data_IF_417902771720
#
_entry.id   IF_417902771720
#
_cell.length_a   1.000
_cell.length_b   1.000
_cell.length_c   1.000
_cell.angle_alpha   90.00
_cell.angle_beta   90.00
_cell.angle_gamma   90.00
#
_symmetry.space_group_name_H-M   'P 1'
#
loop_
_entity.id
_entity.type
_entity.pdbx_description
1 polymer ?
#
# COMPACT_ATOMS: atom_id res chain seq x y z
N UNK A 1 -6.61 -12.22 -17.30
CA UNK A 1 -7.04 -10.97 -16.68
C UNK A 1 -7.02 -10.23 -16.96
N UNK A 2 -8.23 -9.34 -16.48
CA UNK A 2 -8.44 -7.70 -17.02
C UNK A 2 -7.54 -6.93 -16.39
N UNK A 3 -7.23 -6.13 -17.10
CA UNK A 3 -6.25 -4.90 -16.65
C UNK A 3 -6.81 -3.34 -17.13
N UNK A 4 -6.59 -2.34 -16.09
CA UNK A 4 -6.24 -1.27 -16.27
C UNK A 4 -5.39 -0.32 -16.10
N UNK A 5 -5.02 0.95 -16.56
CA UNK A 5 -3.75 1.89 -16.35
C UNK A 5 -4.60 3.25 -16.16
N UNK A 6 -3.62 3.65 -15.39
CA UNK A 6 -3.87 5.19 -14.84
C UNK A 6 -5.30 5.12 -14.00
N UNK A 7 -4.76 6.40 -12.83
CA UNK A 7 -5.88 7.10 -11.94
C UNK A 7 -5.37 8.75 -11.99
N UNK A 8 -6.47 9.54 -12.46
CA UNK A 8 -6.22 10.91 -12.39
C UNK A 8 -6.29 11.13 -10.54
N UNK A 9 -5.36 11.93 -10.40
CA UNK A 9 -5.49 12.80 -9.22
C UNK A 9 -4.72 14.11 -8.94
N UNK A 10 -4.53 14.63 -8.15
CA UNK A 10 -3.75 15.84 -7.81
C UNK A 10 -2.94 15.55 -6.34
N UNK A 11 -2.03 15.04 -6.03
CA UNK A 11 -1.31 14.87 -5.13
C UNK A 11 -1.14 15.94 -4.08
N UNK A 12 -1.10 17.32 -4.61
CA UNK A 12 -0.81 18.53 -3.96
C UNK A 12 -1.87 18.75 -3.04
N UNK A 13 -3.22 18.17 -3.71
CA UNK A 13 -4.52 18.41 -2.58
C UNK A 13 -4.68 18.03 -1.39
N UNK A 14 -3.82 16.76 -1.23
CA UNK A 14 -3.88 16.55 -0.27
C UNK A 14 -2.65 15.75 0.86
N UNK A 15 -0.99 16.72 0.06
CA UNK A 15 -0.15 16.33 0.50
C UNK A 15 0.76 18.05 0.62
N UNK A 16 -0.32 18.71 1.05
CA UNK A 16 -0.06 20.24 1.05
C UNK A 16 1.19 20.41 2.40
N UNK A 17 0.68 19.70 3.35
CA UNK A 17 1.75 20.21 4.68
C UNK A 17 3.20 19.28 3.87
N UNK A 18 3.26 18.80 3.36
CA UNK A 18 4.54 17.81 3.14
C UNK A 18 4.87 18.60 1.64
N UNK A 19 4.85 19.27 0.87
CA UNK A 19 4.89 19.95 0.07
C UNK A 19 5.43 21.81 0.63
N UNK A 20 4.94 21.79 1.38
CA UNK A 20 5.19 23.38 2.14
C UNK A 20 6.71 23.10 2.83
N UNK A 21 7.12 22.02 3.89
CA UNK A 21 8.10 21.79 4.02
C UNK A 21 8.94 20.52 3.75
N UNK A 22 9.12 20.07 2.29
CA UNK A 22 9.47 18.78 2.04
C UNK A 22 10.62 18.56 2.27
N UNK A 23 11.89 19.52 2.24
CA UNK A 23 13.22 19.31 3.11
C UNK A 23 12.66 18.54 4.52
N UNK A 24 12.43 19.23 5.51
CA UNK A 24 11.87 18.57 6.66
C UNK A 24 11.21 17.48 6.86
N UNK A 25 10.51 17.14 6.17
CA UNK A 25 9.65 15.99 5.79
C UNK A 25 10.62 14.74 5.65
N UNK A 26 11.85 15.14 4.63
CA UNK A 26 12.33 14.32 3.61
C UNK A 26 13.41 14.05 4.80
N UNK A 27 13.84 14.89 5.80
CA UNK A 27 15.05 14.69 6.66
C UNK A 27 14.50 14.24 8.01
N UNK A 28 13.15 14.16 8.28
CA UNK A 28 12.42 13.69 9.35
C UNK A 28 12.45 12.07 8.45
N UNK A 29 11.81 11.58 7.88
CA UNK A 29 11.87 10.23 7.20
C UNK A 29 13.30 9.60 6.91
N UNK A 30 14.78 10.16 6.53
CA UNK A 30 15.86 9.61 6.63
C UNK A 30 16.47 9.18 8.24
N UNK A 31 16.32 10.67 9.31
CA UNK A 31 16.46 9.80 10.27
C UNK A 31 15.78 8.82 11.06
N UNK A 32 14.73 8.80 10.69
CA UNK A 32 13.94 7.89 11.64
C UNK A 32 14.07 6.62 10.49
N UNK A 33 14.73 6.72 9.60
CA UNK A 33 14.94 4.91 8.35
C UNK A 33 16.50 4.92 9.51
N UNK A 34 17.42 5.90 8.97
CA UNK A 34 18.76 5.54 9.87
C UNK A 34 18.59 5.05 11.63
N UNK A 35 17.47 5.40 12.11
CA UNK A 35 17.39 4.92 13.78
C UNK A 35 17.14 3.87 13.88
N UNK A 36 16.27 3.28 12.74
CA UNK A 36 15.80 1.87 12.70
C UNK A 36 16.89 0.86 12.00
N UNK A 37 17.17 1.38 11.05
CA UNK A 37 18.01 0.51 10.33
C UNK A 37 19.50 -0.10 11.69
N UNK A 38 19.99 0.86 12.47
CA UNK A 38 20.76 0.47 13.84
C UNK A 38 20.31 -0.62 13.96
N UNK A 39 18.81 -0.58 14.87
CA UNK A 39 17.95 -1.87 15.52
C UNK A 39 17.50 -3.25 14.57
N UNK A 40 17.37 -2.93 13.43
CA UNK A 40 16.94 -3.88 12.33
C UNK A 40 17.98 -5.16 12.47
N UNK A 41 17.52 -6.44 13.14
CA UNK A 41 18.58 -7.45 13.39
C UNK A 41 18.29 -8.39 13.08
N UNK A 42 16.96 -8.61 12.38
CA UNK A 42 16.09 -9.69 12.17
C UNK A 42 16.57 -9.99 10.28
N UNK A 43 17.52 -11.13 10.24
CA UNK A 43 17.69 -11.47 8.83
C UNK A 43 16.61 -11.80 8.29
N UNK A 44 16.35 -11.84 6.65
CA UNK A 44 15.57 -12.26 6.03
C UNK A 44 16.53 -13.32 4.85
N UNK A 45 16.80 -14.43 4.74
CA UNK A 45 17.52 -15.34 3.74
C UNK A 45 16.68 -16.31 3.00
N UNK A 46 15.49 -16.06 2.91
CA UNK A 46 14.62 -16.71 1.64
C UNK A 46 13.44 -16.02 1.74
N UNK A 47 12.90 -16.22 0.16
CA UNK A 47 11.52 -15.43 -0.28
C UNK A 47 10.52 -15.47 0.53
N UNK A 48 9.40 -14.43 0.72
CA UNK A 48 8.36 -14.87 1.85
C UNK A 48 7.46 -15.26 1.28
N UNK A 49 7.30 -15.42 -0.12
CA UNK A 49 6.49 -15.55 -1.50
C UNK A 49 6.48 -17.22 -1.72
N UNK A 50 7.80 -17.63 -1.98
CA UNK A 50 8.17 -19.00 -2.51
C UNK A 50 8.92 -19.62 -2.06
N UNK A 51 9.42 -19.27 -0.66
CA UNK A 51 10.25 -19.89 0.13
C UNK A 51 11.82 -20.29 -0.84
N UNK A 52 12.09 -19.50 -1.43
CA UNK A 52 13.46 -19.83 -2.21
C UNK A 52 14.95 -18.97 -1.34
N UNK A 53 15.58 -19.33 -1.52
CA UNK A 53 16.89 -19.00 -0.85
C UNK A 53 17.80 -18.23 -1.97
N UNK A 54 17.41 -18.31 -3.39
CA UNK A 54 18.22 -17.15 -4.26
C UNK A 54 17.90 -15.91 -4.31
N UNK A 55 18.33 -15.33 -3.93
CA UNK A 55 18.52 -13.81 -3.42
C UNK A 55 19.24 -12.84 -4.77
N UNK A 56 18.80 -11.81 -5.15
CA UNK A 56 19.86 -11.16 -5.78
C UNK A 56 21.13 -10.57 -4.80
N UNK A 57 22.42 -10.03 -4.97
CA UNK A 57 22.96 -8.83 -4.21
C UNK A 57 21.60 -7.87 -4.23
N UNK A 58 21.91 -7.20 -3.14
CA UNK A 58 21.11 -5.50 -2.81
C UNK A 58 21.49 -4.98 -4.46
N UNK A 59 20.32 -4.65 -4.50
CA UNK A 59 20.42 -3.86 -5.98
C UNK A 59 19.85 -2.12 -5.24
N UNK A 60 19.89 -2.02 -4.22
CA UNK A 60 19.76 -0.67 -3.76
C UNK A 60 19.75 -0.84 -2.49
N UNK A 61 20.37 0.22 -1.58
CA UNK A 61 20.93 0.57 -0.38
C UNK A 61 19.78 1.85 0.50
N UNK A 62 18.67 1.68 0.83
CA UNK A 62 18.34 3.40 1.33
C UNK A 62 18.51 3.31 2.79
N UNK A 63 18.87 4.47 3.20
CA UNK A 63 18.92 4.71 4.43
C UNK A 63 19.37 3.91 5.95
N UNK A 64 20.61 2.52 5.32
CA UNK A 64 21.12 1.39 5.67
C UNK A 64 20.39 0.64 5.74
N UNK A 65 19.08 0.21 4.84
CA UNK A 65 18.43 -0.76 4.32
C UNK A 65 19.15 -1.69 3.33
N UNK A 66 19.41 -2.85 3.17
CA UNK A 66 19.20 -3.60 1.47
C UNK A 66 18.24 -3.95 1.68
N UNK A 67 17.67 -3.55 0.20
CA UNK A 67 16.68 -4.13 -0.90
C UNK A 67 17.53 -5.29 -1.41
N UNK A 68 16.58 -6.64 -1.12
CA UNK A 68 17.06 -7.85 -2.57
C UNK A 68 15.76 -8.21 -3.19
N UNK A 69 16.20 -8.95 -4.40
CA UNK A 69 15.34 -9.39 -5.29
C UNK A 69 15.27 -11.13 -5.32
N UNK A 70 14.49 -11.86 -5.05
CA UNK A 70 14.26 -13.08 -5.35
C UNK A 70 14.35 -13.14 -6.24
N UNK A 71 15.25 -14.51 -7.12
CA UNK A 71 15.59 -15.03 -8.66
C UNK A 71 14.71 -15.81 -8.65
N UNK A 72 13.69 -16.33 -8.20
CA UNK A 72 12.81 -17.25 -8.50
C UNK A 72 11.37 -16.07 -9.11
N UNK A 73 10.97 -15.81 -7.92
CA UNK A 73 9.58 -14.88 -7.78
C UNK A 73 9.20 -13.67 -8.02
N UNK A 74 10.58 -13.24 -8.85
CA UNK A 74 10.93 -11.71 -8.21
C UNK A 74 10.22 -10.74 -7.39
N UNK A 75 10.17 -11.27 -5.94
CA UNK A 75 9.40 -10.27 -5.11
C UNK A 75 11.08 -9.85 -4.80
N UNK A 76 10.28 -8.37 -3.61
CA UNK A 76 11.37 -7.73 -3.52
C UNK A 76 11.04 -7.31 -1.86
N UNK A 77 11.91 -7.46 -1.52
CA UNK A 77 12.04 -7.11 0.20
C UNK A 77 13.17 -6.67 0.89
N UNK A 78 13.60 -6.07 1.80
CA UNK A 78 14.64 -5.96 3.19
C UNK A 78 15.27 -7.21 3.23
N UNK A 79 16.64 -7.09 3.08
CA UNK A 79 17.52 -8.23 3.33
C UNK A 79 17.50 -8.62 5.28
N UNK A 80 17.58 -7.16 5.67
CA UNK A 80 17.26 -7.02 7.29
C UNK A 80 16.07 -6.24 7.23
N UNK A 81 15.39 -6.71 8.56
CA UNK A 81 14.20 -5.65 9.23
C UNK A 81 14.49 -5.67 10.68
N UNK A 82 13.33 -4.83 11.72
CA UNK A 82 13.12 -4.84 12.57
C UNK A 82 12.47 -6.73 12.91
N UNK A 83 12.37 -6.91 14.12
CA UNK A 83 11.61 -7.77 14.71
C UNK A 83 10.02 -7.78 14.42
N UNK A 84 9.30 -8.97 14.57
CA UNK A 84 7.94 -8.58 14.68
C UNK A 84 7.30 -8.09 15.85
N UNK A 85 7.96 -8.35 17.06
CA UNK A 85 7.45 -7.19 18.19
C UNK A 85 7.83 -5.53 18.17
N UNK A 86 8.92 -5.51 16.88
CA UNK A 86 9.03 -3.77 17.21
C UNK A 86 8.44 -3.37 16.33
N UNK A 87 8.22 -4.18 15.02
CA UNK A 87 7.03 -4.01 13.66
C UNK A 87 6.02 -3.35 14.41
N UNK A 88 5.33 -4.56 15.51
CA UNK A 88 4.19 -4.56 15.75
C UNK A 88 3.75 -2.96 16.55
N UNK A 89 4.98 -2.58 17.25
CA UNK A 89 5.14 -1.35 18.59
C UNK A 89 4.77 -0.46 17.75
N UNK A 90 5.72 -0.61 16.67
CA UNK A 90 5.71 0.84 15.57
C UNK A 90 4.61 1.05 15.25
N UNK A 91 3.89 0.44 14.60
CA UNK A 91 2.50 0.28 13.71
C UNK A 91 1.77 0.89 14.89
N UNK A 92 1.50 -0.23 15.99
CA UNK A 92 0.35 0.10 17.08
C UNK A 92 0.77 1.95 17.62
N UNK A 93 1.85 2.64 17.93
CA UNK A 93 2.08 3.84 18.21
C UNK A 93 1.99 4.96 17.09
N UNK A 94 2.15 4.26 16.12
CA UNK A 94 2.21 5.50 14.64
C UNK A 94 0.70 6.16 14.61
N UNK A 95 1.30 7.60 14.86
CA UNK A 95 0.32 8.53 14.18
C UNK A 95 0.44 9.12 12.85
N UNK A 96 1.40 8.61 12.03
CA UNK A 96 1.41 8.72 10.66
C UNK A 96 0.10 8.74 9.97
N UNK A 97 -0.21 7.62 9.77
CA UNK A 97 -1.94 7.34 8.87
C UNK A 97 -2.87 8.43 9.87
N UNK A 98 -3.05 8.84 11.19
CA UNK A 98 -3.87 9.82 11.67
C UNK A 98 -3.02 11.64 11.19
N UNK A 99 -2.16 11.39 11.06
CA UNK A 99 -1.59 12.99 10.85
C UNK A 99 -1.56 13.47 9.24
N UNK A 100 -1.89 12.64 8.71
CA UNK A 100 -2.29 12.43 6.97
C UNK A 100 -3.75 13.75 7.04
N UNK A 101 -4.33 13.29 7.68
CA UNK A 101 -5.83 14.25 8.11
C UNK A 101 -6.13 15.52 8.65
N UNK A 102 -5.06 16.25 8.18
CA UNK A 102 -5.38 17.27 9.04
C UNK A 102 -6.49 18.69 9.11
N UNK A 103 -7.32 18.36 7.41
CA UNK A 103 -8.16 19.06 7.56
C UNK A 103 -9.33 18.22 6.95
N UNK A 104 -10.30 19.09 6.59
CA UNK A 104 -11.80 17.97 6.30
C UNK A 104 -11.65 18.19 4.97
N UNK A 105 -11.22 19.12 4.29
CA UNK A 105 -10.92 19.17 2.71
C UNK A 105 -10.00 18.19 2.21
N UNK A 106 -8.87 17.67 3.37
CA UNK A 106 -7.72 17.24 2.47
C UNK A 106 -8.87 15.58 2.66
N UNK A 107 -9.72 15.06 3.52
CA UNK A 107 -10.30 13.96 3.93
C UNK A 107 -11.18 13.67 3.09
N UNK A 108 -12.41 14.78 2.67
CA UNK A 108 -12.72 14.62 1.49
C UNK A 108 -12.23 14.46 0.07
N UNK A 109 -11.16 14.66 -0.37
CA UNK A 109 -10.51 15.07 -1.54
C UNK A 109 -9.90 13.13 -1.33
N UNK A 110 -9.44 12.66 -0.39
CA UNK A 110 -9.01 11.39 -0.45
C UNK A 110 -10.13 10.61 -0.64
N UNK A 111 -11.21 10.40 0.00
CA UNK A 111 -12.65 9.55 -0.14
C UNK A 111 -12.85 9.42 -1.60
N UNK A 112 -12.67 11.03 -2.01
CA UNK A 112 -13.06 10.92 -3.63
C UNK A 112 -12.13 10.58 -4.45
N UNK A 113 -11.19 10.71 -4.13
CA UNK A 113 -10.16 10.55 -5.19
C UNK A 113 -8.77 9.58 -5.42
N UNK A 114 -9.07 8.98 -3.71
CA UNK A 114 -8.29 8.12 -3.61
C UNK A 114 -8.65 6.76 -3.17
N UNK A 115 -9.75 6.83 -2.40
CA UNK A 115 -10.57 5.13 -1.95
C UNK A 115 -11.74 5.41 -2.36
N UNK A 116 -12.82 6.09 -2.78
CA UNK A 116 -13.59 5.83 -4.26
C UNK A 116 -13.44 5.03 -5.34
N UNK A 117 -12.53 5.49 -5.90
CA UNK A 117 -12.10 4.59 -7.42
C UNK A 117 -11.18 3.41 -6.98
N UNK A 118 -10.80 3.15 -5.67
CA UNK A 118 -10.30 1.59 -5.34
C UNK A 118 -11.66 1.19 -5.32
N UNK A 119 -12.68 1.23 -4.35
CA UNK A 119 -13.71 0.99 -4.07
C UNK A 119 -14.92 0.28 -5.33
N UNK A 120 -15.04 1.41 -6.38
CA UNK A 120 -15.69 1.15 -7.44
C UNK A 120 -14.81 0.02 -8.46
N UNK A 121 -13.75 0.17 -8.50
CA UNK A 121 -12.70 -0.97 -8.96
C UNK A 121 -13.29 -2.17 -8.97
N UNK A 122 -13.42 -2.43 -7.50
CA UNK A 122 -13.41 -3.80 -6.73
C UNK A 122 -14.82 -4.09 -7.14
N UNK A 123 -16.00 -3.25 -7.00
CA UNK A 123 -17.36 -3.63 -7.00
C UNK A 123 -17.88 -3.93 -8.44
N UNK A 124 -17.05 -3.40 -9.36
CA UNK A 124 -17.03 -4.08 -10.46
C UNK A 124 -16.99 -5.33 -11.44
N UNK A 125 -16.48 -6.26 -9.81
CA UNK A 125 -16.19 -7.61 -9.75
C UNK A 125 -17.21 -8.41 -8.90
N UNK A 126 -17.83 -7.69 -7.99
CA UNK A 126 -18.87 -8.25 -6.87
C UNK A 126 -19.91 -7.78 -7.50
N UNK A 127 -20.56 -7.34 -8.83
CA UNK A 127 -21.54 -6.75 -8.83
C UNK A 127 -23.04 -7.76 -9.13
N UNK A 128 -22.83 -9.31 -9.02
CA UNK A 128 -23.28 -10.21 -9.01
C UNK A 128 -23.71 -10.54 -7.81
N UNK A 129 -23.61 -9.85 -6.43
CA UNK A 129 -23.61 -10.26 -5.12
C UNK A 129 -24.93 -8.48 -5.27
N UNK A 130 -26.58 -9.07 -4.67
CA UNK A 130 -27.12 -7.87 -4.52
C UNK A 130 -27.04 -7.38 -2.88
N UNK A 131 -25.97 -8.27 -2.10
CA UNK A 131 -25.99 -7.47 -1.01
C UNK A 131 -24.57 -8.42 -0.29
N UNK A 132 -23.50 -7.19 0.36
CA UNK A 132 -21.99 -8.03 0.73
C UNK A 132 -21.70 -7.36 1.86
N UNK A 133 -20.88 -8.12 2.19
CA UNK A 133 -19.46 -7.76 3.86
C UNK A 133 -18.35 -7.52 3.41
N UNK A 134 -17.67 -6.32 3.69
CA UNK A 134 -16.40 -6.04 3.16
C UNK A 134 -15.86 -5.82 4.53
N UNK A 135 -14.47 -6.80 4.56
CA UNK A 135 -13.72 -6.48 5.42
C UNK A 135 -12.63 -5.57 4.55
N UNK A 136 -11.75 -5.04 5.67
CA UNK A 136 -10.84 -4.13 5.19
C UNK A 136 -9.74 -4.40 6.52
N UNK A 137 -8.79 -4.59 6.01
CA UNK A 137 -7.39 -5.43 6.79
C UNK A 137 -6.11 -4.11 6.78
N UNK A 138 -5.81 -3.28 7.48
CA UNK A 138 -4.61 -2.42 7.73
C UNK A 138 -5.16 -1.02 7.26
N UNK A 139 -7.09 -0.95 7.67
CA UNK A 139 -7.84 0.17 7.02
C UNK A 139 -7.35 1.36 7.40
N UNK A 140 -6.05 1.61 8.47
CA UNK A 140 -6.25 3.24 8.72
C UNK A 140 -7.18 3.92 9.44
N UNK A 141 -7.08 5.15 9.06
CA UNK A 141 -8.69 5.71 9.83
C UNK A 141 -9.89 4.68 8.97
N UNK A 142 -9.69 4.13 8.06
CA UNK A 142 -11.05 4.01 7.46
C UNK A 142 -11.60 4.07 6.04
N UNK A 143 -11.11 5.06 5.46
CA UNK A 143 -11.10 5.39 4.16
C UNK A 143 -12.00 4.55 3.43
N UNK A 144 -11.76 3.46 3.08
CA UNK A 144 -11.87 2.65 2.20
C UNK A 144 -14.06 2.44 2.69
N UNK A 145 -13.22 1.57 4.28
CA UNK A 145 -14.94 1.07 4.75
C UNK A 145 -15.31 2.47 5.02
N UNK A 146 -15.43 3.77 4.68
CA UNK A 146 -16.15 4.78 4.29
C UNK A 146 -16.74 4.35 3.52
N UNK A 147 -16.34 4.59 1.79
CA UNK A 147 -16.44 4.69 0.68
C UNK A 147 -17.50 2.96 0.39
N UNK A 148 -17.28 2.13 0.80
CA UNK A 148 -18.46 1.12 1.08
C UNK A 148 -19.73 1.73 1.34
N UNK A 149 -20.01 2.26 2.16
CA UNK A 149 -21.29 3.20 3.00
C UNK A 149 -22.04 3.50 1.76
N UNK A 150 -21.17 4.17 0.52
CA UNK A 150 -21.85 4.69 -0.40
C UNK A 150 -22.81 3.92 -1.37
N UNK A 151 -22.73 3.01 -1.05
CA UNK A 151 -23.32 1.08 -1.65
C UNK A 151 -24.22 0.57 -0.72
N UNK A 152 -25.84 0.98 -0.91
CA UNK A 152 -26.67 0.65 -0.03
C UNK A 152 -26.76 -0.71 1.13
N UNK A 153 -26.29 -1.38 -0.24
CA UNK A 153 -26.95 -3.26 0.58
C UNK A 153 -25.19 -3.36 0.63
N UNK A 154 -24.42 -2.79 1.22
CA UNK A 154 -22.89 -3.34 1.39
C UNK A 154 -22.71 -2.49 3.39
N UNK A 155 -22.11 -3.50 3.83
CA UNK A 155 -21.64 -3.03 4.93
C UNK A 155 -19.94 -3.59 4.98
N UNK A 156 -18.99 -1.96 5.66
CA UNK A 156 -17.85 -2.25 5.79
C UNK A 156 -17.41 -2.01 7.49
N UNK A 157 -16.72 -3.29 7.63
CA UNK A 157 -15.71 -3.36 8.93
C UNK A 157 -14.49 -3.15 8.58
N UNK A 158 -13.46 -2.50 9.24
CA UNK A 158 -12.14 -1.90 9.24
C UNK A 158 -11.44 -2.83 10.35
N UNK A 159 -10.10 -3.36 10.18
CA UNK A 159 -9.09 -3.77 11.28
C UNK A 159 -8.17 -3.01 11.17
N UNK A 160 -7.65 -2.37 12.11
CA UNK A 160 -6.25 -1.12 12.46
C UNK A 160 -5.52 -1.60 13.82
N UNK A 161 -4.34 -1.80 13.86
CA UNK A 161 -3.82 -1.66 15.03
C UNK A 161 -3.74 -0.17 15.81
N UNK A 162 -3.28 0.79 14.89
CA UNK A 162 -2.71 1.81 15.88
C UNK A 162 -4.19 2.78 16.40
N UNK A 163 -3.89 2.92 17.42
CA UNK A 163 -4.71 3.56 18.75
C UNK A 163 -5.45 4.96 17.84
N UNK A 164 -4.29 5.57 17.30
CA UNK A 164 -4.68 6.99 16.88
C UNK A 164 -5.44 7.20 15.45
N UNK A 165 -5.12 5.89 14.49
CA UNK A 165 -6.03 5.71 13.83
C UNK A 165 -7.43 5.46 14.04
N UNK A 166 -7.63 4.40 14.59
CA UNK A 166 -8.69 4.26 14.80
C UNK A 166 -9.64 5.16 15.82
N UNK A 167 -9.36 5.97 17.12
CA UNK A 167 -9.71 6.84 17.58
C UNK A 167 -10.21 7.88 16.69
N UNK A 168 -9.41 8.20 15.76
CA UNK A 168 -9.35 9.14 14.73
C UNK A 168 -10.46 9.02 13.84
N UNK A 169 -10.30 7.53 12.53
CA UNK A 169 -11.50 7.31 12.17
C UNK A 169 -12.83 6.93 13.01
N UNK A 170 -13.26 6.46 13.80
CA UNK A 170 -14.39 6.38 14.48
C UNK A 170 -14.90 7.75 14.36
N UNK A 171 -14.05 8.68 15.31
CA UNK A 171 -14.25 10.30 15.15
C UNK A 171 -15.08 10.84 14.12
N UNK A 172 -13.81 10.35 12.53
CA UNK A 172 -14.58 11.61 11.38
C UNK A 172 -15.46 11.08 11.14
N UNK A 173 -15.94 9.07 10.95
CA UNK A 173 -16.71 8.39 9.60
C UNK A 173 -17.71 8.26 10.71
N UNK A 174 -17.68 8.07 11.77
CA UNK A 174 -18.97 7.08 12.16
C UNK A 174 -18.84 5.36 11.65
N UNK A 175 -18.20 5.28 11.40
CA UNK A 175 -17.77 3.52 10.93
C UNK A 175 -17.60 2.39 12.15
N UNK A 176 -17.76 1.35 11.07
CA UNK A 176 -17.30 0.02 12.40
C UNK A 176 -15.52 -0.02 12.01
N UNK A 177 -14.97 0.38 12.95
CA UNK A 177 -13.63 0.34 13.07
C UNK A 177 -13.24 -0.14 14.22
N UNK A 178 -12.56 -0.92 14.06
CA UNK A 178 -11.94 -2.03 15.19
C UNK A 178 -10.49 -1.71 15.75
N UNK A 179 -10.03 -1.44 16.43
CA UNK A 179 -8.37 -1.80 16.82
C UNK A 179 -8.15 -3.20 17.58
N UNK A 180 -7.70 -4.08 16.27
CA UNK A 180 -7.58 -5.49 16.43
C UNK A 180 -6.69 -5.98 15.31
N UNK A 181 -5.65 -7.13 15.91
CA UNK A 181 -5.01 -7.92 14.42
C UNK A 181 -5.78 -8.41 13.62
N UNK A 182 -6.02 -8.95 12.20
CA UNK A 182 -6.48 -9.90 11.58
C UNK A 182 -6.45 -11.07 11.93
N UNK A 183 -5.09 -12.06 12.59
CA UNK A 183 -4.74 -13.12 13.03
C UNK A 183 -6.03 -13.45 14.35
N UNK A 184 -6.27 -12.59 15.20
CA UNK A 184 -6.70 -12.17 16.91
C UNK A 184 -8.76 -12.48 15.98
N UNK A 185 -9.00 -11.48 15.39
CA UNK A 185 -10.33 -11.40 14.61
C UNK A 185 -10.60 -12.62 14.28
N UNK A 186 -10.09 -13.34 13.18
CA UNK A 186 -10.55 -14.63 13.14
C UNK A 186 -10.59 -15.54 14.52
N UNK A 187 -9.60 -15.52 15.21
CA UNK A 187 -9.83 -16.46 16.42
C UNK A 187 -11.48 -16.22 16.58
N UNK A 188 -11.52 -15.49 16.80
CA UNK A 188 -13.00 -14.78 17.53
C UNK A 188 -14.53 -14.81 16.39
N UNK A 189 -13.65 -14.97 14.87
CA UNK A 189 -15.09 -15.17 13.71
C UNK A 189 -14.22 -16.26 13.38
N UNK A 190 -14.58 -17.60 13.66
CA UNK A 190 -13.86 -18.42 12.37
C UNK A 190 -14.91 -18.83 11.30
N UNK A 191 -15.78 -18.73 11.31
CA UNK A 191 -16.79 -18.84 10.12
C UNK A 191 -16.61 -17.73 8.94
N UNK A 192 -16.49 -18.34 7.59
CA UNK A 192 -16.58 -17.64 6.43
C UNK A 192 -17.66 -16.74 6.28
N UNK A 193 -17.17 -15.06 6.43
CA UNK A 193 -18.89 -14.50 6.15
C UNK A 193 -18.61 -13.39 5.39
N UNK A 194 -17.09 -13.09 5.02
CA UNK A 194 -17.00 -11.46 3.99
C UNK A 194 -17.12 -12.35 2.66
N UNK A 195 -17.77 -11.35 2.06
CA UNK A 195 -17.56 -11.38 0.37
C UNK A 195 -16.74 -10.31 -0.05
N UNK A 196 -16.19 -9.70 0.28
CA UNK A 196 -14.88 -8.99 -0.36
C UNK A 196 -13.99 -8.70 1.22
N UNK A 197 -12.82 -9.01 0.96
CA UNK A 197 -11.26 -8.90 1.75
C UNK A 197 -10.45 -7.55 1.16
N UNK A 198 -10.29 -7.15 1.69
CA UNK A 198 -9.10 -5.80 1.17
C UNK A 198 -7.97 -5.94 2.21
N UNK A 199 -6.38 -5.84 1.24
CA UNK A 199 -5.29 -5.39 1.69
C UNK A 199 -4.82 -4.06 0.91
N UNK A 200 -5.08 -3.17 1.22
CA UNK A 200 -4.00 -1.79 0.69
C UNK A 200 -3.27 -1.54 1.57
N UNK A 201 -1.80 -1.25 0.81
CA UNK A 201 -0.85 -1.00 1.80
C UNK A 201 -0.69 -1.73 2.95
N UNK A 202 -0.76 -2.93 2.82
CA UNK A 202 -0.76 -4.15 4.40
C UNK A 202 -0.17 -5.10 4.08
N UNK A 203 0.25 -5.47 2.88
CA UNK A 203 1.05 -6.58 2.85
C UNK A 203 2.33 -6.05 2.93
N UNK A 204 2.92 -5.13 2.37
CA UNK A 204 3.93 -4.07 2.00
C UNK A 204 4.87 -4.20 3.49
N UNK A 205 4.13 -4.19 4.60
CA UNK A 205 4.33 -3.99 5.91
C UNK A 205 4.15 -5.03 7.11
N UNK A 206 3.54 -5.89 6.69
CA UNK A 206 3.66 -7.25 7.03
C UNK A 206 4.87 -8.13 7.29
N UNK A 207 5.46 -8.92 8.38
CA UNK A 207 6.36 -9.84 8.26
C UNK A 207 6.01 -10.74 7.56
N UNK A 208 5.01 -11.73 7.47
CA UNK A 208 3.95 -12.71 6.55
C UNK A 208 2.88 -12.44 5.97
N UNK A 209 2.89 -11.95 4.56
CA UNK A 209 1.75 -11.98 3.71
C UNK A 209 1.29 -13.22 3.31
N UNK A 210 1.99 -14.20 3.24
CA UNK A 210 1.55 -15.30 2.78
C UNK A 210 0.52 -15.64 4.11
N UNK A 211 0.82 -16.01 5.68
CA UNK A 211 0.00 -16.30 6.28
C UNK A 211 -1.14 -15.09 6.38
N UNK A 212 -1.23 -13.84 6.07
CA UNK A 212 -2.45 -13.33 6.00
C UNK A 212 -3.30 -13.41 4.76
N UNK A 213 -3.09 -13.81 3.71
CA UNK A 213 -3.74 -14.44 2.61
C UNK A 213 -4.12 -15.58 2.64
N UNK A 214 -3.66 -16.33 3.64
CA UNK A 214 -4.05 -18.09 4.35
C UNK A 214 -5.46 -17.85 4.75
N UNK A 215 -5.47 -16.23 5.68
CA UNK A 215 -6.45 -15.93 6.96
C UNK A 215 -7.47 -15.73 5.84
N UNK A 216 -7.19 -14.79 5.00
CA UNK A 216 -8.17 -14.06 4.22
C UNK A 216 -9.22 -15.37 3.50
N UNK A 217 -8.38 -16.58 3.11
CA UNK A 217 -8.96 -17.54 2.36
C UNK A 217 -9.50 -18.32 3.44
N UNK A 218 -9.53 -17.92 4.73
CA UNK A 218 -10.39 -18.76 5.83
C UNK A 218 -11.88 -18.04 5.96
N UNK A 219 -11.51 -17.04 5.77
CA UNK A 219 -12.91 -15.62 6.47
C UNK A 219 -13.53 -15.27 5.03
N UNK A 220 -13.28 -15.81 3.74
CA UNK A 220 -13.77 -15.22 2.75
C UNK A 220 -14.65 -16.69 2.25
N UNK A 221 -15.94 -15.49 1.97
CA UNK A 221 -16.94 -16.91 1.33
C UNK A 221 -16.61 -17.43 -0.25
N UNK A 222 -17.16 -18.68 -0.23
CA UNK A 222 -16.68 -19.45 -1.46
C UNK A 222 -17.46 -18.30 -3.04
N UNK A 223 -18.09 -17.33 -3.06
CA UNK A 223 -18.16 -16.47 -4.02
C UNK A 223 -17.11 -15.29 -3.65
N UNK A 224 -16.92 -15.00 -2.73
CA UNK A 224 -16.46 -14.00 -2.36
C UNK A 224 -15.00 -13.75 -3.10
N UNK A 225 -14.06 -12.09 -2.76
CA UNK A 225 -13.43 -11.85 -4.00
C UNK A 225 -12.24 -10.63 -2.57
N UNK A 226 -10.64 -11.65 -2.63
CA UNK A 226 -9.88 -10.71 -1.92
C UNK A 226 -9.17 -9.45 -2.99
N UNK A 227 -9.15 -8.93 -2.40
CA UNK A 227 -8.51 -7.45 -3.28
C UNK A 227 -6.96 -7.53 -2.41
N UNK A 228 -5.65 -7.04 -3.33
CA UNK A 228 -4.56 -7.20 -2.67
C UNK A 228 -3.97 -5.46 -3.26
N UNK A 229 -3.53 -4.59 -2.75
CA UNK A 229 -3.53 -3.05 -3.44
C UNK A 229 -2.19 -2.56 -2.77
N UNK A 230 -1.07 -2.88 -3.41
CA UNK A 230 0.71 -2.68 -2.78
C UNK A 230 1.37 -2.15 -3.67
N UNK A 231 2.22 -1.83 -3.32
CA UNK A 231 3.47 -0.72 -3.99
C UNK A 231 4.59 -1.83 -4.76
N UNK A 232 4.22 -1.41 -5.67
CA UNK A 232 4.86 -2.38 -7.31
C UNK A 232 6.37 -1.25 -7.22
N UNK A 233 7.32 -3.59 -6.77
CA UNK A 233 8.69 -3.25 -7.01
C UNK A 233 9.37 -2.44 -8.30
N UNK A 234 8.85 -3.19 -9.91
CA UNK A 234 8.65 -2.61 -11.12
C UNK A 234 8.37 -1.49 -11.17
N UNK A 235 8.81 -0.27 -11.05
CA UNK A 235 8.18 1.14 -10.76
C UNK A 235 9.28 1.86 -11.71
N UNK A 236 8.67 3.11 -11.77
CA UNK A 236 9.35 4.21 -12.11
C UNK A 236 10.09 5.09 -11.01
N UNK A 237 9.75 5.19 -9.51
CA UNK A 237 9.79 5.41 -8.69
C UNK A 237 10.69 4.66 -8.05
N UNK A 238 10.81 3.44 -8.40
CA UNK A 238 12.22 2.13 -7.82
C UNK A 238 13.27 2.57 -8.60
N UNK A 239 12.64 2.89 -10.14
CA UNK A 239 14.27 3.54 -10.73
C UNK A 239 14.95 4.80 -10.79
N UNK A 240 13.96 5.72 -9.90
CA UNK A 240 14.45 7.22 -9.30
C UNK A 240 14.87 6.54 -8.12
N UNK A 241 14.43 5.95 -6.97
CA UNK A 241 15.51 5.50 -5.89
C UNK A 241 16.45 4.80 -5.79
N UNK A 242 16.46 3.95 -6.70
CA UNK A 242 18.35 3.33 -7.09
C UNK A 242 19.20 4.25 -7.25
N UNK A 243 18.51 5.15 -8.05
CA UNK A 243 19.82 6.17 -8.65
C UNK A 243 20.11 6.88 -7.38
N UNK A 244 18.72 7.42 -6.94
CA UNK A 244 19.50 8.81 -5.66
C UNK A 244 18.85 8.22 -4.41
N UNK A 245 19.30 7.15 -4.23
CA UNK A 245 19.11 6.39 -2.69
C UNK A 245 18.75 7.05 -1.58
N UNK A 246 19.83 8.46 -1.57
CA UNK A 246 19.70 9.11 -0.11
C UNK A 246 18.26 10.11 -0.42
N UNK A 247 17.52 10.47 -0.96
CA UNK A 247 16.46 11.02 -1.88
C UNK A 247 15.12 10.69 -1.52
N UNK A 248 15.17 9.20 -1.16
CA UNK A 248 13.72 8.14 -0.94
C UNK A 248 12.86 8.86 0.13
N UNK A 249 11.66 9.03 -0.20
CA UNK A 249 11.13 9.83 0.74
C UNK A 249 9.61 9.49 0.85
N UNK A 250 8.99 8.14 0.31
CA UNK A 250 7.48 7.69 -0.33
C UNK A 250 7.81 5.78 -0.19
N UNK A 251 8.31 5.87 -1.69
CA UNK A 251 8.28 4.47 -2.34
C UNK A 251 9.07 3.50 -1.58
N UNK A 252 10.27 3.70 -1.37
CA UNK A 252 11.02 2.65 -0.95
C UNK A 252 11.62 3.25 0.61
N UNK A 253 10.41 3.51 1.35
CA UNK A 253 11.13 3.77 2.68
C UNK A 253 11.28 2.44 3.66
N UNK A 254 12.05 2.70 3.69
CA UNK A 254 12.76 1.58 5.62
C UNK A 254 12.04 2.87 6.50
N UNK A 255 11.72 1.69 7.90
CA UNK A 255 11.48 0.40 8.11
C UNK A 255 9.89 0.09 7.76
N UNK A 256 9.13 0.98 7.25
CA UNK A 256 7.47 0.94 7.05
C UNK A 256 7.65 -0.28 5.71
N UNK A 257 8.02 0.23 4.41
CA UNK A 257 7.63 -0.46 3.27
C UNK A 257 9.03 -1.99 3.56
N UNK A 258 8.74 -2.80 4.02
CA UNK A 258 9.79 -3.81 4.29
C UNK A 258 10.00 -5.38 3.23
N UNK A 259 8.19 -4.96 2.48
CA UNK A 259 8.42 -5.82 1.17
C UNK A 259 7.98 -4.95 0.01
N UNK A 260 8.04 -4.98 -1.30
CA UNK A 260 7.46 -4.22 -2.48
C UNK A 260 7.52 -5.84 -3.79
N UNK A 261 5.86 -5.54 -3.67
CA UNK A 261 5.73 -6.85 -4.65
C UNK A 261 5.75 -6.64 -6.10
N UNK A 262 6.40 -7.36 -6.97
CA UNK A 262 6.11 -7.57 -8.15
C UNK A 262 4.41 -7.63 -8.90
N UNK A 263 4.35 -7.78 -9.69
CA UNK A 263 2.54 -8.21 -10.40
C UNK A 263 2.85 -9.91 -10.24
N UNK A 264 4.08 -10.22 -10.96
CA UNK A 264 4.60 -11.62 -10.58
C UNK A 264 4.28 -12.34 -9.12
N UNK A 265 4.98 -11.55 -8.45
CA UNK A 265 4.91 -12.10 -7.12
C UNK A 265 3.61 -11.58 -6.32
N UNK A 266 3.57 -11.08 -6.77
CA UNK A 266 1.69 -10.87 -6.02
C UNK A 266 0.56 -12.15 -6.96
N UNK A 267 1.17 -12.02 -7.90
CA UNK A 267 0.06 -13.25 -9.26
C UNK A 267 0.41 -14.36 -8.38
N UNK A 268 1.92 -14.82 -7.80
CA UNK A 268 2.24 -16.00 -7.00
C UNK A 268 1.90 -16.58 -5.64
N UNK A 269 1.66 -15.35 -4.81
CA UNK A 269 1.46 -15.21 -3.87
C UNK A 269 -0.22 -15.77 -3.50
N UNK A 270 -0.83 -15.25 -4.90
CA UNK A 270 -2.48 -15.19 -4.64
C UNK A 270 -2.64 -16.87 -4.91
N UNK A 271 -1.92 -17.11 -5.58
CA UNK A 271 -1.83 -18.86 -6.30
C UNK A 271 -1.78 -19.43 -4.91
N UNK A 272 -0.33 -19.43 -4.65
CA UNK A 272 -0.49 -20.15 -3.31
C UNK A 272 -1.45 -20.60 -2.63
N UNK A 273 -2.15 -20.07 -2.06
CA UNK A 273 -2.71 -19.17 -0.80
C UNK A 273 -4.60 -19.51 -1.41
N UNK A 274 -4.36 -20.40 -2.56
CA UNK A 274 -5.60 -20.68 -3.11
C UNK A 274 -6.59 -19.75 -3.74
N UNK A 275 -5.92 -18.53 -4.18
CA UNK A 275 -6.62 -17.85 -4.61
C UNK A 275 -6.66 -17.55 -6.18
N UNK A 276 -7.43 -17.25 -7.47
CA UNK A 276 -6.89 -17.07 -8.68
C UNK A 276 -7.39 -15.24 -9.11
N UNK A 277 -6.21 -14.88 -9.96
CA UNK A 277 -6.10 -13.46 -9.95
C UNK A 277 -7.19 -13.38 -11.03
N UNK A 278 -7.91 -12.59 -11.49
CA UNK A 278 -8.93 -12.13 -12.56
C UNK A 278 -9.03 -10.42 -12.85
N UNK A 279 -8.08 -9.55 -12.21
CA UNK A 279 -8.42 -8.31 -12.58
C UNK A 279 -7.16 -7.63 -11.75
N UNK A 280 -6.68 -6.52 -12.89
CA UNK A 280 -5.35 -5.81 -12.29
C UNK A 280 -5.44 -4.46 -13.06
N UNK A 281 -4.89 -3.47 -11.89
CA UNK A 281 -5.01 -2.02 -12.07
C UNK A 281 -3.61 -1.65 -11.78
N UNK A 282 -2.90 -1.01 -12.33
CA UNK A 282 -1.32 -0.11 -12.56
C UNK A 282 -2.00 1.01 -12.51
N UNK A 283 -1.37 1.64 -11.32
CA UNK A 283 -1.34 3.16 -11.23
C UNK A 283 0.12 3.76 -10.12
N UNK A 284 0.11 5.12 -10.25
CA UNK A 284 1.13 5.51 -9.51
C UNK A 284 0.98 7.05 -9.26
N UNK A 285 2.05 7.25 -8.35
CA UNK A 285 2.49 8.89 -8.06
C UNK A 285 3.76 8.91 -8.66
N UNK A 286 4.52 7.91 -9.54
CA UNK A 286 5.70 8.48 -9.68
C UNK A 286 6.02 9.71 -10.00
N UNK A 287 5.97 10.02 -11.47
CA UNK A 287 5.69 11.58 -12.14
C UNK A 287 5.91 12.46 -10.70
N UNK A 288 4.77 12.45 -9.59
CA UNK A 288 4.81 13.42 -8.88
C UNK A 288 5.96 13.32 -8.22
N UNK A 289 6.58 11.94 -7.92
CA UNK A 289 7.84 11.96 -6.83
C UNK A 289 8.93 12.37 -7.59
N UNK A 290 9.02 12.05 -9.05
CA UNK A 290 9.64 12.60 -9.52
C UNK A 290 9.88 14.55 -9.34
N UNK A 291 8.84 15.11 -9.47
CA UNK A 291 9.32 16.18 -9.61
C UNK A 291 9.56 16.85 -7.53
N UNK A 292 8.71 15.77 -6.93
CA UNK A 292 9.59 16.47 -5.69
C UNK A 292 11.12 15.87 -5.11
N UNK A 293 11.97 14.90 -6.39
CA UNK A 293 12.88 14.86 -6.28
C UNK A 293 14.02 16.20 -6.53
N UNK A 294 12.98 16.75 -7.55
CA UNK A 294 14.09 18.57 -8.29
C UNK A 294 13.44 19.31 -7.41
N UNK A 295 12.16 19.13 -6.38
CA UNK A 295 12.14 20.30 -5.47
C UNK A 295 13.57 20.29 -4.38
N UNK A 296 13.56 18.71 -4.44
CA UNK A 296 14.85 18.70 -3.07
C UNK A 296 16.55 18.86 -3.67
N UNK A 297 16.58 18.85 -5.18
CA UNK A 297 17.57 18.37 -5.72
C UNK A 297 18.23 20.29 -6.21
N UNK A 298 17.39 21.20 -6.30
CA UNK A 298 17.18 22.53 -7.15
C UNK A 298 16.55 23.47 -6.57
N UNK A 299 17.36 24.42 -5.67
CA UNK A 299 17.20 25.63 -5.33
C UNK A 299 15.81 26.49 -5.88
N UNK A 300 15.04 26.89 -5.33
CA UNK A 300 13.85 27.55 -5.95
C UNK A 300 13.16 26.71 -6.97
N UNK A 301 13.56 25.38 -6.96
CA UNK A 301 12.27 24.91 -8.17
C UNK A 301 10.95 24.90 -8.64
N UNK A 302 10.35 25.34 -7.13
CA UNK A 302 8.82 25.57 -6.88
C UNK A 302 8.57 26.50 -7.14
N UNK A 303 8.86 27.62 -6.94
CA UNK A 303 9.37 29.05 -7.66
C UNK A 303 9.05 29.45 -9.01
N UNK A 304 9.80 28.18 -10.17
CA UNK A 304 9.90 28.54 -11.52
C UNK A 304 8.63 28.08 -12.20
N UNK A 305 8.79 28.77 -13.81
CA UNK A 305 7.72 27.71 -14.78
C UNK A 305 7.82 26.82 -15.18
N UNK A 306 9.00 26.23 -14.71
CA UNK A 306 9.19 24.85 -15.18
C UNK A 306 8.24 23.94 -14.08
N UNK A 307 8.49 24.43 -13.00
CA UNK A 307 7.78 23.24 -12.25
C UNK A 307 6.08 23.87 -12.06
N UNK A 308 5.38 24.70 -12.30
CA UNK A 308 4.22 24.88 -13.02
C UNK A 308 3.68 24.27 -13.97
N UNK A 309 4.39 24.12 -15.12
CA UNK A 309 4.21 23.19 -16.13
C UNK A 309 4.48 22.11 -16.13
N UNK A 310 4.96 21.02 -15.21
CA UNK A 310 5.23 20.04 -14.45
C UNK A 310 3.82 19.66 -13.86
N UNK A 311 3.57 20.44 -12.47
CA UNK A 311 2.59 20.13 -12.09
C UNK A 311 1.43 20.35 -12.51
N UNK A 312 0.90 21.49 -13.46
CA UNK A 312 -0.29 21.52 -14.45
C UNK A 312 -0.29 20.25 -15.53
N UNK A 313 0.67 19.41 -15.57
CA UNK A 313 0.57 18.43 -16.65
C UNK A 313 0.49 17.08 -16.22
N UNK A 314 0.77 16.96 -14.46
CA UNK A 314 1.40 16.19 -13.89
C UNK A 314 0.46 14.30 -14.53
N UNK A 315 -1.04 14.41 -14.42
CA UNK A 315 -1.60 13.52 -14.82
C UNK A 315 -1.36 12.79 -16.39
N UNK A 316 -0.81 14.16 -17.44
CA UNK A 316 -0.49 13.35 -18.63
C UNK A 316 0.62 12.44 -18.69
N UNK A 317 1.95 12.74 -17.84
CA UNK A 317 3.18 12.52 -17.98
C UNK A 317 2.66 11.18 -16.77
N UNK A 318 2.18 11.21 -15.54
CA UNK A 318 2.03 10.01 -14.99
C UNK A 318 0.87 8.79 -15.92
N UNK A 319 0.32 9.13 -16.95
CA UNK A 319 -0.08 8.49 -17.45
C UNK A 319 0.63 7.73 -18.60
N UNK A 320 1.70 8.23 -18.88
CA UNK A 320 2.67 7.21 -20.16
C UNK A 320 3.54 6.59 -19.08
N UNK A 321 3.64 6.82 -17.55
CA UNK A 321 4.47 5.47 -16.90
C UNK A 321 3.45 4.41 -16.79
N UNK A 322 2.29 5.05 -16.37
CA UNK A 322 1.16 3.96 -16.16
C UNK A 322 0.94 2.75 -17.46
N UNK A 323 1.00 3.32 -18.45
CA UNK A 323 0.99 2.71 -19.83
C UNK A 323 1.71 1.71 -20.30
N UNK A 324 3.07 2.06 -18.90
CA UNK A 324 3.98 0.88 -19.62
C UNK A 324 4.22 -0.29 -18.34
N UNK A 325 3.00 -0.33 -17.59
CA UNK A 325 2.96 -0.90 -16.78
C UNK A 325 4.20 -0.43 -15.52
N UNK A 326 4.21 0.45 -15.43
CA UNK A 326 5.57 1.12 -14.28
C UNK A 326 5.23 2.34 -13.56
N UNK A 327 3.47 1.78 -13.06
CA UNK A 327 3.13 2.92 -11.71
C UNK A 327 3.67 2.20 -10.74
N UNK A 328 4.31 2.99 -9.95
CA UNK A 328 4.17 2.45 -8.30
C UNK A 328 3.01 1.97 -7.62
N UNK A 329 2.19 1.87 -8.14
CA UNK A 329 0.93 1.00 -7.21
C UNK A 329 0.18 0.13 -7.95
N UNK A 330 -0.39 -1.11 -7.56
CA UNK A 330 -1.28 -1.78 -8.21
C UNK A 330 -2.29 -2.23 -7.51
N UNK A 331 -3.53 -2.98 -7.95
CA UNK A 331 -4.63 -3.76 -7.13
C UNK A 331 -4.57 -5.11 -8.48
N UNK A 332 -4.50 -5.68 -7.22
CA UNK A 332 -5.33 -7.14 -7.89
C UNK A 332 -6.39 -7.63 -7.12
N UNK A 333 -7.13 -8.01 -8.29
CA UNK A 333 -8.34 -8.66 -7.58
C UNK A 333 -8.33 -10.10 -7.54
N UNK A 334 -8.73 -10.83 -6.66
CA UNK A 334 -8.61 -12.50 -7.34
C UNK A 334 -9.57 -13.24 -6.31
N UNK A 335 -10.32 -14.04 -6.64
CA UNK A 335 -11.19 -15.49 -5.96
C UNK A 335 -10.49 -16.62 -5.47
N UNK A 336 -11.28 -17.45 -4.55
CA UNK A 336 -10.98 -18.51 -4.12
C UNK A 336 -11.06 -19.51 -5.22
N UNK A 337 -9.96 -20.05 -5.72
CA UNK A 337 -9.46 -21.72 -6.49
C UNK A 337 -10.33 -22.45 -6.21
N UNK A 338 -11.16 -23.01 -7.14
CA UNK A 338 -11.71 -24.31 -7.15
C UNK A 338 -10.57 -25.65 -6.60
N UNK A 339 -9.58 -25.24 -6.92
CA UNK A 339 -8.49 -26.56 -6.71
C UNK A 339 -7.75 -27.00 -5.25
N UNK A 340 -8.60 -25.75 -4.18
CA UNK A 340 -7.66 -25.66 -3.16
C UNK A 340 -8.94 -25.54 -2.11
#
# INVERSE_FOLDING_TARGET
MKTRYGKAIHPAKFQTDILSDLRAYHELMKRRAQKYAKQAKTKVDSCYICGSKRLSKPFVRVYGFDYVRCLNCSHVFTAKRLSQRQLHLFYQESEEYARTYTSTYQIQYRLKHVAKPKVDFVMQYAKKLKRGLWLDVGSGIGDIVKCVDTYPTWKGTGLEISKSSVATGKKVFKIDLRQELFKNFLQINPRPRYDVISFFGYLEVVANPMEVLRLARQLLRSKGIVVVGEANAFSFSTILQQSFPDLSMRHLLPPTVIQQFTKQSAIEALKRTGFRPIAYWNFGLDFYEFVKFLCLSINNFQASPVYTFLMSHLNRFQHVIDRKAMGDNFILVARPSHDY
#
